data_IF_217043052528
#
_entry.id   IF_217043052528
#
_cell.length_a   1.000
_cell.length_b   1.000
_cell.length_c   1.000
_cell.angle_alpha   90.00
_cell.angle_beta   90.00
_cell.angle_gamma   90.00
#
_symmetry.space_group_name_H-M   'P 1'
#
loop_
_entity.id
_entity.type
_entity.pdbx_description
1 polymer ?
#
# COMPACT_ATOMS: atom_id res chain seq x y z
N UNK A 1 -12.72 -22.20 -20.08
CA UNK A 1 -11.71 -21.40 -18.91
C UNK A 1 -10.44 -20.86 -20.08
N UNK A 2 -9.57 -21.36 -20.56
CA UNK A 2 -8.92 -20.47 -21.37
C UNK A 2 -8.85 -19.46 -22.29
N UNK A 3 -10.10 -19.53 -22.93
CA UNK A 3 -10.41 -18.31 -23.50
C UNK A 3 -10.73 -17.44 -22.62
N UNK A 4 -10.79 -17.88 -21.59
CA UNK A 4 -10.92 -16.38 -20.12
C UNK A 4 -10.03 -15.97 -19.75
N UNK A 5 -9.04 -16.01 -20.10
CA UNK A 5 -7.45 -15.68 -19.27
C UNK A 5 -6.96 -16.48 -18.90
N UNK A 6 -7.25 -17.81 -18.03
CA UNK A 6 -6.50 -18.62 -17.77
C UNK A 6 -5.51 -19.79 -18.05
N UNK A 7 -4.42 -19.55 -17.59
CA UNK A 7 -3.11 -19.77 -17.98
C UNK A 7 -2.62 -21.31 -17.68
N UNK A 8 -3.55 -21.82 -16.90
CA UNK A 8 -2.87 -23.27 -16.63
C UNK A 8 -4.47 -24.41 -15.59
N UNK A 9 -4.59 -25.47 -16.10
CA UNK A 9 -5.47 -26.10 -14.77
C UNK A 9 -5.34 -27.03 -13.86
N UNK A 10 -5.34 -27.55 -12.89
CA UNK A 10 -5.45 -28.54 -12.46
C UNK A 10 -6.58 -29.14 -11.56
N UNK A 11 -6.30 -30.79 -11.96
CA UNK A 11 -7.66 -31.60 -11.76
C UNK A 11 -7.63 -32.21 -10.22
N UNK A 12 -8.64 -31.94 -9.24
CA UNK A 12 -8.40 -32.20 -7.97
C UNK A 12 -9.20 -33.81 -7.63
N UNK A 13 -8.05 -34.46 -7.37
CA UNK A 13 -6.77 -34.34 -6.15
C UNK A 13 -5.97 -34.19 -6.67
N UNK A 14 -5.11 -33.06 -6.72
CA UNK A 14 -3.56 -32.39 -7.23
C UNK A 14 -2.31 -33.15 -6.06
N UNK A 15 -1.24 -33.48 -6.43
CA UNK A 15 0.04 -33.07 -5.24
C UNK A 15 0.52 -31.88 -5.11
N UNK A 16 0.90 -31.97 -4.10
CA UNK A 16 2.08 -30.49 -4.12
C UNK A 16 3.24 -30.30 -5.58
N UNK A 17 3.75 -31.34 -5.81
CA UNK A 17 4.49 -31.36 -7.10
C UNK A 17 3.76 -31.38 -8.16
N UNK A 18 3.05 -31.56 -8.57
CA UNK A 18 2.06 -30.78 -9.97
C UNK A 18 1.68 -29.58 -9.71
N UNK A 19 1.39 -29.47 -8.35
CA UNK A 19 1.03 -27.76 -8.51
C UNK A 19 2.42 -27.08 -8.44
N UNK A 20 3.26 -27.36 -7.79
CA UNK A 20 4.83 -26.86 -7.78
C UNK A 20 5.29 -26.43 -9.53
N UNK A 21 4.87 -27.66 -10.23
CA UNK A 21 5.45 -27.80 -11.77
C UNK A 21 4.54 -26.96 -12.47
N UNK A 22 3.46 -27.42 -12.15
CA UNK A 22 2.24 -26.03 -13.21
C UNK A 22 2.61 -25.02 -12.87
N UNK A 23 2.63 -24.19 -11.32
CA UNK A 23 3.13 -22.37 -11.24
C UNK A 23 4.59 -22.39 -11.80
N UNK A 24 5.68 -23.50 -11.80
CA UNK A 24 7.15 -23.06 -12.37
C UNK A 24 6.54 -23.14 -13.76
N UNK A 25 5.73 -23.77 -14.66
CA UNK A 25 6.04 -24.09 -16.14
C UNK A 25 5.02 -22.38 -16.76
N UNK A 26 4.15 -22.32 -15.88
CA UNK A 26 3.44 -21.04 -15.96
C UNK A 26 4.06 -20.01 -15.96
N UNK A 27 5.00 -19.53 -14.84
CA UNK A 27 6.42 -18.67 -14.29
C UNK A 27 7.15 -18.44 -15.69
N UNK A 28 7.55 -19.55 -16.23
CA UNK A 28 8.69 -19.67 -17.23
C UNK A 28 8.43 -18.92 -18.62
N UNK A 29 7.11 -19.97 -19.17
CA UNK A 29 6.35 -19.09 -20.06
C UNK A 29 6.06 -17.89 -20.00
N UNK A 30 5.53 -17.11 -18.78
CA UNK A 30 4.96 -15.92 -19.25
C UNK A 30 6.02 -14.96 -18.41
N UNK A 31 7.19 -15.26 -18.27
CA UNK A 31 8.10 -14.89 -17.76
C UNK A 31 8.81 -13.71 -19.18
N UNK A 32 9.15 -14.05 -20.07
CA UNK A 32 9.37 -13.39 -21.30
C UNK A 32 8.35 -12.79 -21.84
N UNK A 33 7.03 -12.50 -21.67
CA UNK A 33 5.86 -11.39 -21.69
C UNK A 33 6.42 -10.36 -20.88
N UNK A 34 6.50 -10.64 -19.42
CA UNK A 34 6.84 -9.51 -18.20
C UNK A 34 7.92 -8.70 -18.79
N UNK A 35 9.09 -9.11 -19.13
CA UNK A 35 10.22 -8.89 -19.56
C UNK A 35 9.79 -7.64 -20.70
N UNK A 36 9.35 -8.07 -21.72
CA UNK A 36 9.05 -7.17 -22.76
C UNK A 36 7.65 -6.21 -22.68
N UNK A 37 7.06 -5.87 -21.13
CA UNK A 37 6.04 -5.45 -21.04
C UNK A 37 7.00 -4.37 -19.96
N UNK A 38 7.46 -4.84 -19.23
CA UNK A 38 8.49 -4.09 -18.10
C UNK A 38 9.67 -3.49 -18.66
N UNK A 39 9.87 -3.44 -19.92
CA UNK A 39 11.03 -2.54 -20.48
C UNK A 39 10.56 -1.44 -20.39
N UNK A 40 10.89 -0.39 -18.80
CA UNK A 40 10.57 0.88 -18.98
C UNK A 40 12.29 1.66 -19.64
N UNK A 41 11.07 2.39 -20.60
CA UNK A 41 12.72 3.65 -20.79
C UNK A 41 13.15 3.52 -19.90
N UNK A 42 14.85 3.61 -20.37
CA UNK A 42 15.58 3.53 -19.60
C UNK A 42 16.11 5.38 -19.58
N UNK A 43 15.31 5.56 -18.57
CA UNK A 43 15.76 7.40 -17.78
C UNK A 43 16.59 6.89 -16.56
N UNK A 44 17.57 7.74 -17.07
CA UNK A 44 19.01 7.25 -16.60
C UNK A 44 18.84 7.32 -15.01
N UNK A 45 19.83 6.12 -14.07
CA UNK A 45 19.29 6.30 -12.74
C UNK A 45 20.56 7.22 -12.19
N UNK A 46 20.51 8.31 -12.01
CA UNK A 46 21.17 9.14 -11.40
C UNK A 46 21.67 8.55 -9.78
N UNK A 47 22.26 8.10 -9.16
CA UNK A 47 22.27 8.00 -7.58
C UNK A 47 21.62 8.84 -6.94
N UNK A 48 20.88 8.85 -6.20
CA UNK A 48 20.18 9.33 -5.49
C UNK A 48 21.16 9.40 -3.69
N UNK A 49 21.48 10.43 -3.64
CA UNK A 49 22.46 10.24 -2.13
C UNK A 49 21.55 10.66 -1.42
N UNK A 50 21.72 10.59 0.07
CA UNK A 50 20.73 10.30 1.50
C UNK A 50 20.24 11.63 1.41
N UNK A 51 18.51 11.75 2.00
CA UNK A 51 17.83 12.90 1.89
C UNK A 51 18.30 13.94 2.92
N UNK A 52 18.29 15.03 2.37
CA UNK A 52 18.77 16.94 2.04
C UNK A 52 17.31 16.92 2.71
N UNK A 53 16.89 17.77 3.58
CA UNK A 53 15.45 18.74 4.16
C UNK A 53 15.23 19.19 2.95
N UNK A 54 14.04 19.50 1.93
CA UNK A 54 13.89 20.21 1.17
C UNK A 54 13.69 19.64 -0.03
N UNK A 55 13.52 18.23 -0.48
CA UNK A 55 13.56 17.84 -1.92
C UNK A 55 11.80 18.01 -1.94
N UNK A 56 11.75 17.87 -3.30
CA UNK A 56 9.97 17.78 -4.13
C UNK A 56 9.20 16.72 -3.00
N UNK A 57 7.90 17.62 -3.01
CA UNK A 57 7.11 15.91 -2.01
C UNK A 57 7.17 15.13 -2.84
N UNK A 58 7.07 13.62 -1.94
CA UNK A 58 6.71 12.67 -2.83
C UNK A 58 5.52 12.23 -3.29
N UNK A 59 6.13 11.27 -4.30
CA UNK A 59 3.97 10.79 -4.94
C UNK A 59 2.88 10.41 -4.46
N UNK A 60 2.07 10.25 -4.04
CA UNK A 60 0.68 9.63 -3.46
C UNK A 60 0.26 8.70 -4.82
N UNK A 61 -0.07 7.81 -4.48
CA UNK A 61 -0.64 6.73 -5.26
C UNK A 61 -1.68 6.40 -4.61
N UNK A 62 -3.17 6.66 -5.05
CA UNK A 62 -4.69 6.08 -4.39
C UNK A 62 -5.17 4.54 -4.81
N UNK A 63 -4.85 3.82 -3.89
CA UNK A 63 -5.41 2.41 -4.87
C UNK A 63 -6.70 2.17 -4.32
N UNK A 64 -7.72 2.35 -5.57
CA UNK A 64 -9.41 2.91 -5.09
C UNK A 64 -9.99 1.83 -6.33
N UNK A 65 -11.21 1.31 -6.23
CA UNK A 65 -11.89 0.04 -6.94
C UNK A 65 -13.13 0.47 -6.03
N UNK A 66 -14.45 0.84 -7.01
CA UNK A 66 -15.50 0.71 -6.51
C UNK A 66 -16.28 -0.49 -6.48
N UNK A 67 -15.56 -1.64 -7.09
CA UNK A 67 -15.99 -3.19 -6.98
C UNK A 67 -14.77 -3.74 -5.67
N UNK A 68 -15.90 -4.40 -4.65
CA UNK A 68 -15.08 -5.55 -3.99
C UNK A 68 -14.60 -6.47 -4.07
N UNK A 69 -13.43 -6.65 -3.53
CA UNK A 69 -12.79 -8.37 -3.73
C UNK A 69 -12.02 -8.32 -5.12
N UNK A 70 -11.96 -7.17 -5.57
CA UNK A 70 -10.90 -6.94 -6.61
C UNK A 70 -9.42 -7.05 -6.34
N UNK A 71 -8.92 -7.29 -5.21
CA UNK A 71 -7.11 -7.40 -4.55
C UNK A 71 -6.72 -5.74 -4.30
N UNK A 72 -7.73 -4.86 -3.98
CA UNK A 72 -7.35 -3.47 -3.93
C UNK A 72 -6.06 -3.23 -3.04
N UNK A 73 -6.30 -3.60 -1.43
CA UNK A 73 -5.53 -4.19 -0.55
C UNK A 73 -4.17 -4.85 -0.67
N UNK A 74 -4.33 -6.36 -1.28
CA UNK A 74 -3.30 -7.01 -2.10
C UNK A 74 -2.71 -5.78 -2.86
N UNK A 75 -3.07 -5.58 -3.80
CA UNK A 75 -2.53 -4.72 -4.83
C UNK A 75 -1.37 -3.60 -4.34
N UNK A 76 -2.09 -2.89 -3.07
CA UNK A 76 -1.90 -1.48 -2.74
C UNK A 76 -1.03 -1.77 -1.77
N UNK A 77 -0.38 -2.99 -0.92
CA UNK A 77 0.29 -4.06 -0.02
C UNK A 77 1.55 -3.74 -0.92
N UNK A 78 1.44 -5.03 -1.99
CA UNK A 78 2.53 -5.93 -2.84
C UNK A 78 3.31 -4.50 -3.99
N UNK A 79 2.47 -3.58 -4.03
CA UNK A 79 3.01 -2.09 -4.64
C UNK A 79 3.95 -1.30 -3.49
N UNK A 80 3.60 -1.07 -2.44
CA UNK A 80 4.23 -0.70 -1.21
C UNK A 80 5.38 -1.70 -1.41
N UNK A 81 5.39 -2.70 -1.25
CA UNK A 81 6.43 -3.91 -0.25
C UNK A 81 7.18 -3.59 -1.68
N UNK A 82 7.25 -4.07 -2.71
CA UNK A 82 7.94 -3.83 -4.11
C UNK A 82 8.97 -2.59 -4.53
N UNK A 83 7.92 -1.55 -3.90
CA UNK A 83 8.41 -0.23 -4.28
C UNK A 83 10.07 -0.27 -3.00
N UNK A 84 9.56 -0.36 -1.62
CA UNK A 84 10.63 -0.26 -0.82
C UNK A 84 11.83 -1.31 -1.01
N UNK A 85 11.44 -2.85 -0.80
CA UNK A 85 12.30 -3.68 -1.44
C UNK A 85 13.40 -3.51 -2.67
N UNK A 86 12.72 -3.21 -3.57
CA UNK A 86 13.34 -3.02 -4.59
C UNK A 86 13.80 -1.99 -5.21
N UNK A 87 13.02 -0.76 -5.20
CA UNK A 87 13.23 0.82 -5.48
C UNK A 87 13.81 1.31 -4.40
N UNK A 88 14.62 0.84 -3.35
CA UNK A 88 15.08 1.84 -2.38
C UNK A 88 14.61 2.81 -2.04
N UNK A 89 13.37 2.94 -2.31
CA UNK A 89 12.44 4.05 -1.71
C UNK A 89 11.84 4.21 -0.39
N UNK A 90 12.10 5.43 0.12
CA UNK A 90 11.41 5.79 1.64
C UNK A 90 9.55 5.67 1.37
N UNK A 91 9.35 4.26 1.74
CA UNK A 91 7.69 4.51 1.27
C UNK A 91 6.47 4.22 2.66
N UNK A 92 5.67 5.01 2.39
CA UNK A 92 4.55 5.03 3.48
C UNK A 92 3.07 4.52 2.95
N UNK A 93 2.96 3.22 3.48
CA UNK A 93 1.70 2.61 3.61
C UNK A 93 0.36 2.93 4.60
N UNK A 94 -0.43 3.93 3.49
CA UNK A 94 -1.68 4.19 4.63
C UNK A 94 -2.82 3.32 4.66
N UNK A 95 -3.23 2.71 5.33
CA UNK A 95 -4.71 2.13 5.42
C UNK A 95 -6.14 3.09 5.63
N UNK A 96 -7.55 3.46 4.53
CA UNK A 96 -8.00 4.54 4.37
C UNK A 96 -8.78 3.80 4.36
N UNK A 97 -9.20 2.51 4.46
CA UNK A 97 -10.75 1.57 4.78
C UNK A 97 -10.57 1.56 6.22
N UNK A 98 -10.94 3.12 6.88
CA UNK A 98 -10.80 3.25 8.51
C UNK A 98 -11.77 2.61 9.32
N UNK A 99 -12.71 1.50 8.71
CA UNK A 99 -13.47 0.71 9.51
C UNK A 99 -13.14 -0.57 9.69
N UNK A 100 -12.88 -0.86 7.88
CA UNK A 100 -12.23 -2.41 8.21
C UNK A 100 -10.80 -2.72 7.41
N UNK A 101 -9.93 -2.22 7.96
CA UNK A 101 -8.78 -1.87 7.08
C UNK A 101 -7.96 -3.21 7.45
N UNK A 102 -7.76 -4.06 6.46
CA UNK A 102 -6.68 -5.66 6.29
C UNK A 102 -5.09 -4.90 5.73
N UNK A 103 -5.28 -3.55 6.04
CA UNK A 103 -3.36 -3.88 6.03
C UNK A 103 -2.62 -4.67 6.96
N UNK A 104 -2.73 -4.38 8.32
CA UNK A 104 -2.19 -5.21 9.09
C UNK A 104 -2.17 -6.29 9.32
N UNK A 105 -3.17 -7.22 9.02
CA UNK A 105 -3.56 -8.21 8.54
C UNK A 105 -2.15 -9.37 7.54
N UNK A 106 -2.53 -8.44 6.32
CA UNK A 106 -1.77 -8.98 5.62
C UNK A 106 -0.45 -8.64 6.00
N UNK A 107 0.13 -7.61 6.33
CA UNK A 107 1.24 -7.61 6.85
C UNK A 107 1.86 -8.54 8.27
N UNK A 108 1.13 -8.95 8.68
CA UNK A 108 1.54 -9.79 9.91
C UNK A 108 1.93 -8.67 10.98
N UNK A 109 1.10 -7.60 10.84
CA UNK A 109 1.18 -6.55 12.10
C UNK A 109 0.64 -6.53 12.87
N UNK A 110 1.35 -6.10 14.29
CA UNK A 110 0.51 -6.48 15.67
C UNK A 110 0.47 -4.82 15.90
N UNK A 111 -1.21 -4.70 16.17
CA UNK A 111 -1.22 -3.44 16.55
C UNK A 111 -1.26 -3.18 17.85
N UNK A 112 0.06 -2.51 17.85
CA UNK A 112 0.86 -1.38 18.85
C UNK A 112 -0.10 -0.18 19.40
N UNK A 113 -1.38 -0.37 19.30
CA UNK A 113 -2.34 0.97 19.87
C UNK A 113 -1.84 1.58 18.67
N UNK A 114 -1.30 1.79 17.52
CA UNK A 114 -1.04 3.02 16.79
C UNK A 114 -1.78 2.92 15.25
N UNK A 115 -2.86 3.93 15.56
CA UNK A 115 -3.67 4.15 14.17
C UNK A 115 -3.95 5.49 13.96
N UNK A 116 -4.29 5.82 12.92
CA UNK A 116 -4.28 7.14 12.52
C UNK A 116 -5.91 8.10 13.49
N UNK A 117 -6.19 7.18 14.28
CA UNK A 117 -7.40 7.93 15.02
C UNK A 117 -6.56 8.03 16.34
N UNK A 118 -5.38 7.72 16.95
CA UNK A 118 -4.40 8.16 17.58
C UNK A 118 -3.95 9.28 17.44
N UNK A 119 -3.70 9.82 15.98
CA UNK A 119 -2.85 11.32 15.43
C UNK A 119 -3.97 12.32 15.62
N UNK A 120 -5.49 11.87 15.69
CA UNK A 120 -6.18 12.62 15.37
C UNK A 120 -6.39 14.37 16.59
N UNK A 121 -5.93 14.03 18.18
CA UNK A 121 -5.86 14.77 18.73
C UNK A 121 -4.42 16.23 18.71
N UNK A 122 -3.54 15.28 17.89
CA UNK A 122 -2.44 16.40 17.49
C UNK A 122 -2.88 16.90 16.09
N UNK A 123 -3.33 16.27 15.57
CA UNK A 123 -4.02 16.82 13.88
C UNK A 123 -4.57 18.13 14.57
N UNK A 124 -5.99 18.12 15.55
CA UNK A 124 -6.39 19.33 16.08
C UNK A 124 -5.78 20.48 16.38
N UNK A 125 -4.60 20.29 17.39
CA UNK A 125 -3.57 21.09 17.88
C UNK A 125 -2.46 21.73 16.90
N UNK A 126 -2.64 20.99 15.67
CA UNK A 126 -1.76 21.57 14.92
C UNK A 126 -0.28 21.17 14.98
N UNK A 127 0.27 20.92 15.62
CA UNK A 127 1.46 20.43 16.19
C UNK A 127 2.09 18.55 15.44
N UNK A 128 1.59 18.45 14.52
CA UNK A 128 1.93 17.12 13.83
C UNK A 128 3.33 17.22 13.38
N UNK A 129 4.42 17.50 13.78
CA UNK A 129 5.89 17.37 12.97
C UNK A 129 6.63 16.49 12.76
N UNK A 130 5.99 15.25 13.62
CA UNK A 130 6.51 13.99 12.72
C UNK A 130 5.44 13.04 13.01
N UNK A 131 4.64 12.49 12.16
CA UNK A 131 4.46 11.17 11.98
C UNK A 131 4.94 9.61 12.07
N UNK A 132 6.20 9.63 12.97
CA UNK A 132 7.12 9.01 13.09
C UNK A 132 6.95 7.67 13.97
N UNK A 133 5.70 8.51 15.11
CA UNK A 133 5.52 7.51 16.28
C UNK A 133 4.31 6.81 15.86
N UNK A 134 3.51 7.66 14.94
CA UNK A 134 2.45 6.56 14.54
C UNK A 134 2.90 5.54 14.08
N UNK A 135 3.50 5.50 13.09
CA UNK A 135 4.09 4.89 12.03
C UNK A 135 4.77 3.36 12.25
N UNK A 136 4.31 2.04 11.92
CA UNK A 136 4.91 0.71 12.07
C UNK A 136 6.37 0.54 11.01
N UNK A 137 7.32 0.34 11.81
CA UNK A 137 8.02 -0.40 10.69
C UNK A 137 7.89 -1.86 10.20
N UNK A 138 7.34 -2.55 8.64
CA UNK A 138 7.47 -3.34 7.97
C UNK A 138 9.46 -3.75 7.77
N UNK A 139 9.18 -4.87 8.40
CA UNK A 139 10.53 -5.48 7.77
C UNK A 139 11.12 -5.66 5.81
N UNK A 140 9.94 -5.17 5.33
CA UNK A 140 10.50 -4.68 3.66
C UNK A 140 10.94 -3.45 3.74
N UNK A 141 10.69 -2.64 5.07
CA UNK A 141 11.39 -1.08 4.82
C UNK A 141 10.18 0.31 4.60
N UNK A 142 8.74 -0.69 4.31
CA UNK A 142 7.63 0.14 4.58
C UNK A 142 7.09 0.61 5.91
N UNK A 143 6.87 1.94 6.26
CA UNK A 143 6.21 2.77 6.99
C UNK A 143 4.42 2.50 7.00
N UNK A 144 4.06 2.09 7.60
CA UNK A 144 2.53 1.72 7.43
C UNK A 144 2.14 2.19 8.93
N UNK A 145 0.70 3.32 8.30
CA UNK A 145 -0.42 3.49 8.84
C UNK A 145 -1.36 3.14 9.57
N UNK A 146 -1.78 2.59 10.13
CA UNK A 146 -2.75 1.69 10.54
C UNK A 146 -4.02 2.37 10.24
N UNK A 147 -5.15 1.93 9.71
CA UNK A 147 -6.50 1.95 9.89
C UNK A 147 -6.71 1.86 11.40
N UNK A 148 -7.86 2.60 11.97
CA UNK A 148 -8.47 2.30 13.53
C UNK A 148 -8.92 1.04 13.57
N UNK A 149 -8.63 0.41 15.32
CA UNK A 149 -9.14 -0.67 15.53
C UNK A 149 -10.48 -0.97 15.86
N UNK A 150 -11.37 -0.17 15.80
CA UNK A 150 -12.89 0.02 16.28
C UNK A 150 -13.34 1.09 14.95
N UNK A 151 -14.61 0.66 14.78
CA UNK A 151 -15.42 1.26 13.93
C UNK A 151 -15.92 2.86 14.34
N UNK A 152 -15.78 2.97 16.00
CA UNK A 152 -16.20 3.65 16.67
C UNK A 152 -15.16 4.81 16.53
N UNK A 153 -13.32 4.28 16.75
CA UNK A 153 -12.59 5.32 16.17
C UNK A 153 -12.72 5.32 15.31
N UNK A 154 -12.90 4.86 14.39
CA UNK A 154 -13.12 5.65 12.42
C UNK A 154 -13.92 6.45 12.49
N UNK A 155 -15.00 6.94 13.43
CA UNK A 155 -15.57 8.06 13.07
C UNK A 155 -14.99 9.54 13.81
N UNK A 156 -14.00 9.09 14.66
CA UNK A 156 -13.18 10.01 14.49
C UNK A 156 -12.15 10.71 13.79
N UNK A 157 -12.24 10.08 11.89
CA UNK A 157 -10.97 10.29 11.25
C UNK A 157 -12.12 10.57 10.46
N UNK A 158 -12.02 12.59 10.41
CA UNK A 158 -12.39 13.39 8.91
C UNK A 158 -11.75 13.07 8.21
N UNK A 159 -12.09 13.41 6.85
CA UNK A 159 -11.98 13.94 5.56
C UNK A 159 -10.28 14.51 5.61
N UNK A 160 -10.50 15.99 6.51
CA UNK A 160 -9.84 16.99 6.52
C UNK A 160 -8.06 16.18 7.33
N UNK A 161 -8.39 15.65 8.01
CA UNK A 161 -7.40 14.77 9.24
C UNK A 161 -6.86 13.86 7.72
N UNK A 162 -7.54 13.02 7.29
CA UNK A 162 -6.66 12.30 6.18
C UNK A 162 -6.14 12.93 5.35
N UNK A 163 -6.34 14.08 4.84
CA UNK A 163 -5.75 14.51 4.00
C UNK A 163 -4.29 15.47 4.36
N UNK A 164 -4.86 16.04 5.83
CA UNK A 164 -3.56 16.70 6.24
C UNK A 164 -2.32 15.58 6.65
N UNK A 165 -2.81 13.77 7.08
CA UNK A 165 -1.84 12.88 7.49
C UNK A 165 -1.03 12.80 5.91
N UNK A 166 -1.40 12.78 4.89
CA UNK A 166 -1.11 12.39 3.45
C UNK A 166 -0.40 13.39 3.47
N UNK A 167 -0.44 14.67 3.17
CA UNK A 167 0.05 15.81 3.01
C UNK A 167 1.29 15.72 4.00
N UNK A 168 1.36 15.25 5.29
CA UNK A 168 2.66 15.29 5.79
C UNK A 168 3.30 14.20 5.42
N UNK A 169 3.09 12.44 5.20
CA UNK A 169 3.47 11.56 4.97
C UNK A 169 4.58 11.79 3.70
N UNK A 170 3.84 12.80 2.50
CA UNK A 170 4.71 12.83 1.13
C UNK A 170 5.86 13.94 1.44
N UNK A 171 5.64 15.13 2.45
CA UNK A 171 7.04 15.38 2.74
C UNK A 171 8.31 14.51 3.91
N UNK A 172 8.18 13.23 4.38
CA UNK A 172 9.20 12.24 4.74
C UNK A 172 9.38 11.38 3.77
N UNK A 173 8.03 11.14 2.82
CA UNK A 173 8.68 9.88 1.97
C UNK A 173 8.31 10.33 0.34
N UNK A 174 9.42 9.17 -0.28
CA UNK A 174 9.16 9.26 -1.70
C UNK A 174 7.99 8.86 -2.42
N UNK A 175 7.20 7.92 -2.32
CA UNK A 175 6.09 7.64 -2.52
C UNK A 175 5.13 7.31 -1.13
N UNK A 176 3.90 7.74 -1.41
CA UNK A 176 3.09 7.22 -0.39
C UNK A 176 1.77 6.22 -0.93
N UNK A 177 1.83 5.36 -0.88
CA UNK A 177 0.41 4.04 -0.98
C UNK A 177 -1.15 4.38 -0.43
N UNK A 178 -1.79 4.52 -0.51
CA UNK A 178 -3.18 4.64 -0.16
C UNK A 178 -4.13 3.66 -0.22
N UNK A 179 -3.92 2.43 0.66
CA UNK A 179 -5.42 1.80 0.20
C UNK A 179 -7.10 2.12 0.66
N UNK A 180 -7.12 2.35 -0.38
CA UNK A 180 -8.59 3.15 -0.44
C UNK A 180 -9.93 2.41 -0.11
N UNK A 181 -11.15 2.67 0.58
CA UNK A 181 -12.12 1.84 0.58
C UNK A 181 -12.93 1.68 -0.56
N UNK A 182 -14.21 0.86 -0.59
CA UNK A 182 -14.42 0.90 -2.36
C UNK A 182 -16.12 1.65 -2.02
N UNK A 183 -16.27 2.13 -1.18
CA UNK A 183 -16.91 3.44 -1.21
C UNK A 183 -16.68 4.86 -1.51
N UNK A 184 -17.80 5.31 -2.11
CA UNK A 184 -17.55 6.87 -2.23
C UNK A 184 -17.92 7.18 -1.19
N UNK A 185 -17.49 7.81 -0.20
CA UNK A 185 -17.49 8.72 0.94
C UNK A 185 -16.81 10.40 0.89
N UNK A 186 -17.10 10.70 1.54
CA UNK A 186 -16.40 12.39 1.61
C UNK A 186 -15.12 12.06 1.70
N UNK A 187 -14.40 11.35 2.91
CA UNK A 187 -12.96 10.92 3.07
C UNK A 187 -12.36 10.12 1.90
N UNK A 188 -13.02 9.33 1.29
CA UNK A 188 -12.36 8.81 0.15
C UNK A 188 -12.08 9.73 -1.30
N UNK A 189 -13.55 10.73 -1.11
CA UNK A 189 -13.26 11.82 -2.18
C UNK A 189 -12.34 12.89 -1.73
N UNK A 190 -11.68 12.98 -0.35
CA UNK A 190 -10.95 14.13 -0.30
C UNK A 190 -9.53 13.15 -0.64
N UNK A 191 -9.29 11.94 -0.73
CA UNK A 191 -8.23 11.25 -0.97
C UNK A 191 -7.96 11.27 -2.19
N UNK A 192 -9.06 10.66 -3.44
CA UNK A 192 -8.80 10.82 -4.58
C UNK A 192 -8.75 12.19 -5.92
#
# INVERSE_FOLDING_TARGET
>A
SMLAGAREFLIKPFSSDELTASIRQVWTRERDKLTRIGAPAAAAATGGAAGTAGGEPGTVVAVFSPKGGVGRTTGAVNLAVAAASLGGKRVALMDASFQFGDVGVLLNLKPNNKSIADLVPELEVGETDSLDTFLINHSSGVRVLLAPPSPEQAELVSASHAKRVIERLRLDHDLVVVDCPSAFNDTNLAIL
#
